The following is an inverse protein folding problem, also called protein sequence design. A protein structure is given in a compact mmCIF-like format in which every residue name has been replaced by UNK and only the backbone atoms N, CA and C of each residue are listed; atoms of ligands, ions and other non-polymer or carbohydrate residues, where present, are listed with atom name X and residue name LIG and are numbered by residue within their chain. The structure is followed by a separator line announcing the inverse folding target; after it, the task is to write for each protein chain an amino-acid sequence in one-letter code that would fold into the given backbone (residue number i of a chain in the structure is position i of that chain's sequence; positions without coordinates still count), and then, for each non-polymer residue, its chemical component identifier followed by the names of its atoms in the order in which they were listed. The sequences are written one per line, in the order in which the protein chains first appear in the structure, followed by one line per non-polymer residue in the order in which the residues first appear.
data_IF_234460845035
#
_entry.id   IF_234460845035
#
_cell.length_a   1.000
_cell.length_b   1.000
_cell.length_c   1.000
_cell.angle_alpha   90.00
_cell.angle_beta   90.00
_cell.angle_gamma   90.00
#
_symmetry.space_group_name_H-M   'P 1'
#
loop_
_entity.id
_entity.type
_entity.pdbx_description
1 polymer ?
#
# COMPACT_ATOMS: atom_id res chain seq x y z
N UNK A 1 -4.12 14.30 -14.59
CA UNK A 1 -4.59 12.90 -15.46
C UNK A 1 -5.18 11.97 -14.89
N UNK A 2 -6.16 11.89 -15.40
CA UNK A 2 -7.74 11.36 -15.34
C UNK A 2 -7.26 10.32 -16.51
N UNK A 3 -7.22 8.86 -15.67
CA UNK A 3 -7.46 7.62 -16.73
C UNK A 3 -8.60 7.63 -16.69
N UNK A 4 -9.12 8.47 -17.84
CA UNK A 4 -10.68 7.37 -18.65
C UNK A 4 -10.76 6.17 -19.25
N UNK A 5 -10.22 4.94 -18.74
CA UNK A 5 -10.14 4.06 -19.25
C UNK A 5 -11.64 3.72 -20.68
N UNK A 6 -11.16 4.51 -21.87
CA UNK A 6 -11.79 3.73 -23.28
C UNK A 6 -11.46 2.51 -23.68
N UNK A 7 -12.16 1.61 -23.10
CA UNK A 7 -12.37 0.15 -24.54
C UNK A 7 -13.03 -0.84 -23.06
N UNK A 8 -13.39 -1.50 -24.20
CA UNK A 8 -15.47 -2.10 -23.97
C UNK A 8 -14.92 -3.44 -23.52
N UNK A 9 -14.62 -3.67 -22.04
CA UNK A 9 -14.78 -4.55 -21.66
C UNK A 9 -15.36 -4.68 -20.10
N UNK A 10 -16.25 -5.06 -20.10
CA UNK A 10 -17.40 -5.55 -19.08
C UNK A 10 -16.80 -6.47 -17.68
N UNK A 11 -16.31 -5.58 -17.24
CA UNK A 11 -15.56 -6.57 -16.13
C UNK A 11 -17.08 -6.79 -15.05
N UNK A 12 -17.12 -7.96 -15.34
CA UNK A 12 -18.01 -8.19 -13.80
C UNK A 12 -17.77 -8.01 -12.46
N UNK A 13 -18.23 -7.02 -11.99
CA UNK A 13 -18.37 -6.85 -10.50
C UNK A 13 -18.83 -7.24 -9.92
N UNK A 14 -18.98 -8.42 -9.17
CA UNK A 14 -19.61 -9.02 -8.52
C UNK A 14 -19.45 -8.92 -6.99
N UNK A 15 -20.90 -8.46 -6.17
CA UNK A 15 -20.87 -8.26 -4.74
C UNK A 15 -20.59 -9.49 -3.95
N UNK A 16 -19.96 -9.50 -3.06
CA UNK A 16 -19.72 -10.54 -2.36
C UNK A 16 -20.30 -10.12 -0.75
N UNK A 17 -21.09 -10.38 -0.28
CA UNK A 17 -21.85 -10.10 0.97
C UNK A 17 -20.90 -10.34 2.32
N UNK A 18 -19.52 -10.03 2.48
CA UNK A 18 -19.05 -10.34 3.10
C UNK A 18 -18.59 -8.79 4.03
N UNK A 19 -18.82 -8.26 5.37
CA UNK A 19 -18.10 -7.70 5.44
C UNK A 19 -16.36 -7.36 5.84
N UNK A 20 -16.10 -6.34 5.51
CA UNK A 20 -14.05 -5.41 5.37
C UNK A 20 -14.31 -4.93 6.34
N UNK A 21 -13.48 -4.89 7.00
CA UNK A 21 -13.08 -3.61 7.64
C UNK A 21 -11.81 -2.62 7.27
N UNK A 22 -12.50 -1.48 6.83
CA UNK A 22 -11.85 -0.40 6.32
C UNK A 22 -10.99 0.30 7.19
N UNK A 23 -9.66 0.97 7.43
CA UNK A 23 -9.09 1.91 7.99
C UNK A 23 -7.98 2.66 7.20
N UNK A 24 -8.41 3.78 7.27
CA UNK A 24 -7.35 4.92 6.10
C UNK A 24 -6.35 5.76 7.35
N UNK A 25 -5.30 6.21 6.74
CA UNK A 25 -4.62 6.80 7.38
C UNK A 25 -3.95 7.55 6.77
N UNK A 26 -3.10 8.41 7.01
CA UNK A 26 -1.73 9.26 6.25
C UNK A 26 -0.81 8.37 6.67
N UNK A 27 0.06 8.44 5.68
CA UNK A 27 0.80 7.26 5.28
C UNK A 27 2.25 7.70 5.72
N UNK A 28 2.14 7.21 7.00
CA UNK A 28 3.36 7.51 8.38
C UNK A 28 3.57 5.87 8.12
N UNK A 29 5.25 5.68 8.82
CA UNK A 29 5.55 4.22 9.24
C UNK A 29 5.46 3.74 10.62
N UNK A 30 4.34 4.89 11.56
CA UNK A 30 3.91 4.31 12.34
C UNK A 30 2.55 3.99 12.25
N UNK A 31 1.34 4.45 10.91
CA UNK A 31 0.38 4.01 11.05
C UNK A 31 0.94 3.12 10.18
N UNK A 32 1.91 2.73 9.00
CA UNK A 32 2.06 1.03 8.49
C UNK A 32 1.93 -0.03 10.04
N UNK A 33 3.48 0.81 10.39
CA UNK A 33 3.31 -0.68 11.49
C UNK A 33 2.19 -1.14 12.29
N UNK A 34 1.13 0.12 12.74
CA UNK A 34 0.07 -0.42 13.66
C UNK A 34 -0.60 -1.36 12.83
N UNK A 35 -0.72 -0.99 11.19
CA UNK A 35 -2.00 -1.77 10.56
C UNK A 35 -1.53 -3.36 10.63
N UNK A 36 -0.01 -3.56 10.35
CA UNK A 36 0.68 -4.45 10.47
C UNK A 36 0.45 -5.33 11.47
N UNK A 37 0.68 -5.00 12.81
CA UNK A 37 0.18 -5.29 13.84
C UNK A 37 -0.93 -5.63 14.19
N UNK A 38 -1.84 -5.17 14.01
CA UNK A 38 -3.58 -5.18 13.88
C UNK A 38 -3.85 -6.25 13.13
N UNK A 39 -2.92 -7.06 12.18
CA UNK A 39 -3.33 -7.69 11.28
C UNK A 39 -4.15 -7.55 9.68
N UNK A 40 -3.39 -6.74 9.35
CA UNK A 40 -4.13 -5.69 8.08
C UNK A 40 -3.91 -7.12 7.07
N UNK A 41 -4.52 -7.41 6.25
CA UNK A 41 -4.59 -8.41 5.06
C UNK A 41 -4.53 -7.73 3.83
N UNK A 42 -4.78 -6.71 3.66
CA UNK A 42 -5.07 -6.18 1.91
C UNK A 42 -4.14 -4.68 2.90
N UNK A 43 -3.18 -3.94 1.88
CA UNK A 43 -2.38 -2.50 2.48
C UNK A 43 -2.82 -1.84 0.75
N UNK A 44 -3.15 -0.71 1.11
CA UNK A 44 -3.48 0.52 -0.23
C UNK A 44 -2.35 1.18 0.16
N UNK A 45 -1.06 1.40 -0.32
CA UNK A 45 -0.82 2.93 -0.56
C UNK A 45 -0.91 3.99 -1.77
N UNK A 46 -1.01 5.10 -1.39
CA UNK A 46 -0.98 6.04 -2.61
C UNK A 46 -0.15 7.54 -2.39
N UNK A 47 0.66 7.40 -2.87
CA UNK A 47 1.88 8.55 -2.64
C UNK A 47 3.14 8.71 -3.77
N UNK A 48 4.02 9.51 -3.47
CA UNK A 48 5.49 9.30 -4.32
C UNK A 48 6.20 8.33 -3.86
N UNK A 49 7.01 8.23 -4.70
CA UNK A 49 8.21 7.48 -4.70
C UNK A 49 9.37 7.64 -5.75
N UNK A 50 10.78 6.73 -5.54
CA UNK A 50 11.89 7.00 -6.53
C UNK A 50 12.21 5.15 -6.80
N UNK A 51 12.74 5.74 -7.49
CA UNK A 51 13.64 4.10 -7.67
C UNK A 51 13.86 3.47 -6.60
N UNK A 52 14.25 3.73 -5.47
CA UNK A 52 14.61 3.10 -4.58
C UNK A 52 13.91 3.26 -3.13
N UNK A 53 12.56 4.18 -3.00
CA UNK A 53 12.00 4.85 -2.00
C UNK A 53 10.78 5.25 -2.12
N UNK A 54 9.87 4.27 -1.12
CA UNK A 54 8.41 5.10 -1.22
C UNK A 54 8.43 6.57 -0.25
N UNK A 55 7.77 7.59 -0.24
CA UNK A 55 7.42 8.82 0.69
C UNK A 55 6.25 8.53 1.38
N UNK A 56 7.08 8.34 2.48
CA UNK A 56 5.52 8.67 3.88
C UNK A 56 5.89 10.36 4.14
N UNK A 57 4.90 10.10 5.68
CA UNK A 57 4.77 11.50 6.44
C UNK A 57 5.69 11.24 7.43
N UNK A 58 6.19 12.04 8.09
CA UNK A 58 7.07 12.08 9.68
C UNK A 58 6.04 12.40 10.19
N UNK A 59 5.04 12.86 9.84
CA UNK A 59 3.85 13.23 11.32
C UNK A 59 4.03 15.11 11.16
N UNK A 60 4.86 15.49 10.82
CA UNK A 60 4.72 17.04 11.00
C UNK A 60 4.45 17.49 9.38
N UNK A 61 4.33 16.97 8.76
CA UNK A 61 3.90 17.09 7.46
C UNK A 61 5.11 16.79 6.39
N UNK A 62 6.41 16.35 6.37
CA UNK A 62 7.17 16.46 5.68
C UNK A 62 7.31 15.02 5.18
N UNK A 63 8.15 14.91 4.06
CA UNK A 63 8.83 13.92 3.81
C UNK A 63 9.86 12.87 4.63
N UNK A 64 8.89 11.38 4.50
CA UNK A 64 9.65 10.73 5.16
C UNK A 64 9.95 9.63 4.00
N UNK A 65 11.10 9.34 3.67
CA UNK A 65 11.96 7.95 3.00
C UNK A 65 11.96 6.73 3.71
N UNK A 66 11.12 6.35 2.91
CA UNK A 66 11.37 4.73 3.34
C UNK A 66 11.67 3.80 3.10
N UNK A 67 13.05 3.65 2.33
CA UNK A 67 13.84 2.22 1.18
C UNK A 67 12.87 1.18 1.50
N UNK A 68 13.00 0.92 0.09
CA UNK A 68 12.29 -0.51 -0.84
C UNK A 68 12.47 -1.61 0.26
N UNK A 69 13.45 -1.99 0.36
CA UNK A 69 14.29 -3.09 1.31
C UNK A 69 13.96 -3.30 2.06
N UNK A 70 13.51 -2.46 3.27
CA UNK A 70 13.21 -2.01 4.49
C UNK A 70 11.58 -1.92 4.64
N UNK A 71 10.60 -1.79 3.55
CA UNK A 71 9.39 -2.15 3.29
C UNK A 71 8.60 -3.57 3.53
N UNK A 72 9.92 -4.28 3.40
CA UNK A 72 9.97 -5.89 3.18
C UNK A 72 9.74 -6.19 4.92
N UNK A 73 10.74 -5.64 5.37
CA UNK A 73 10.22 -5.89 7.38
C UNK A 73 9.32 -5.36 7.53
N UNK A 74 8.66 -4.19 7.39
CA UNK A 74 8.31 -3.71 7.67
C UNK A 74 6.28 -3.98 7.45
N UNK A 75 6.20 -4.68 5.90
CA UNK A 75 5.36 -5.49 5.55
C UNK A 75 4.59 -6.97 6.08
N UNK A 76 6.05 -7.65 6.59
CA UNK A 76 6.31 -8.99 7.38
C UNK A 76 5.46 -9.02 8.38
N UNK A 77 4.38 -9.71 8.52
CA UNK A 77 3.67 -9.58 10.04
C UNK A 77 3.99 -10.96 10.43
N UNK A 78 3.91 -11.62 11.51
CA UNK A 78 4.69 -13.08 11.73
C UNK A 78 3.07 -13.86 12.26
N UNK A 79 1.88 -12.84 12.47
CA UNK A 79 0.52 -13.40 13.25
C UNK A 79 -0.87 -13.27 11.85
N UNK A 80 -0.04 -12.68 11.09
CA UNK A 80 -0.93 -12.47 9.59
C UNK A 80 -0.58 -11.91 8.68
N UNK A 81 -0.05 -13.01 7.18
CA UNK A 81 0.38 -12.42 6.46
C UNK A 81 -0.58 -11.39 5.39
N UNK A 82 0.01 -10.42 5.41
CA UNK A 82 -0.38 -9.59 4.18
C UNK A 82 -0.74 -10.68 2.97
N UNK A 83 -1.82 -10.71 2.12
CA UNK A 83 -2.52 -10.86 1.04
C UNK A 83 -2.45 -9.79 -0.28
N UNK A 84 -2.84 -9.10 -0.16
CA UNK A 84 -2.89 -7.92 -0.77
C UNK A 84 -2.08 -6.55 -1.29
N UNK A 85 -1.18 -6.17 -2.28
CA UNK A 85 -0.44 -5.15 -1.14
C UNK A 85 -0.87 -4.12 -2.93
N UNK A 86 -1.40 -3.28 -2.81
CA UNK A 86 -1.75 -1.99 -4.02
C UNK A 86 -0.90 -1.07 -3.83
N UNK A 87 0.11 -0.99 -4.91
CA UNK A 87 0.67 0.77 -4.39
C UNK A 87 0.60 1.16 -5.79
N UNK A 88 0.58 2.80 -5.60
CA UNK A 88 -0.09 3.85 -6.11
C UNK A 88 1.18 5.01 -6.17
N UNK A 89 2.30 4.48 -6.87
CA UNK A 89 3.29 5.61 -6.84
C UNK A 89 4.11 5.57 -7.86
N UNK A 90 5.10 6.41 -8.50
CA UNK A 90 6.10 6.53 -9.13
C UNK A 90 6.95 5.10 -8.55
N UNK A 91 7.36 4.12 -9.64
CA UNK A 91 8.22 3.26 -9.36
C UNK A 91 7.81 2.16 -8.75
N UNK A 92 6.44 2.12 -8.47
CA UNK A 92 5.47 1.38 -7.73
C UNK A 92 5.80 -0.40 -8.39
N UNK A 93 6.20 -0.44 -9.68
CA UNK A 93 6.90 -2.13 -9.78
C UNK A 93 7.65 -2.84 -8.97
N UNK A 94 9.37 -1.81 -8.55
CA UNK A 94 10.07 -1.73 -7.77
C UNK A 94 9.57 -2.29 -6.37
N UNK A 95 8.22 -1.62 -5.71
CA UNK A 95 8.04 -1.65 -4.43
C UNK A 95 7.20 -3.76 -4.58
N UNK A 96 6.66 -3.52 -5.77
CA UNK A 96 5.79 -4.90 -5.80
C UNK A 96 6.71 -6.72 -5.95
N UNK A 97 7.76 -5.76 -6.54
CA UNK A 97 8.86 -6.86 -6.78
C UNK A 97 9.48 -6.94 -5.67
N UNK A 98 9.24 -6.29 -4.40
CA UNK A 98 10.20 -6.50 -3.31
C UNK A 98 9.84 -6.89 -2.04
N UNK A 99 8.32 -6.93 -2.14
CA UNK A 99 7.46 -7.46 -1.11
C UNK A 99 6.62 -8.28 -1.34
N UNK A 100 6.47 -8.88 -2.39
CA UNK A 100 6.63 -10.43 -2.64
C UNK A 100 7.43 -11.85 -2.49
#
# INVERSE_FOLDING_TARGET
MTWICHDSDVFAVTEVSREVTLSVHFATSDSLRSLMTLGCRAFHFSGHGSPQHLYFEDGLGTVHPIPIHDLKNLCVSHNSPLRLVVVQACYSHNVGASVC
#
